data_IF_252992214172
#
_entry.id   IF_252992214172
#
_cell.length_a   1.000
_cell.length_b   1.000
_cell.length_c   1.000
_cell.angle_alpha   90.00
_cell.angle_beta   90.00
_cell.angle_gamma   90.00
#
_symmetry.space_group_name_H-M   'P 1'
#
loop_
_entity.id
_entity.type
_entity.pdbx_description
1 polymer ?
#
# COMPACT_ATOMS: atom_id res chain seq x y z
N UNK A 1 -7.17 -76.91 -6.10
CA UNK A 1 -6.13 -76.51 -5.30
C UNK A 1 -7.08 -74.94 -5.62
N UNK A 2 -6.67 -74.10 -4.58
CA UNK A 2 -7.17 -73.06 -4.15
C UNK A 2 -6.86 -71.35 -5.24
N UNK A 3 -7.28 -70.95 -5.88
CA UNK A 3 -6.94 -69.91 -5.68
C UNK A 3 -8.54 -69.06 -7.26
N UNK A 4 -9.34 -68.21 -6.75
CA UNK A 4 -9.21 -66.79 -7.32
C UNK A 4 -9.86 -65.94 -6.28
N UNK A 5 -9.37 -65.07 -5.70
CA UNK A 5 -10.07 -64.01 -4.74
C UNK A 5 -8.92 -62.77 -4.73
N UNK A 6 -7.88 -62.75 -4.85
CA UNK A 6 -7.08 -61.70 -4.33
C UNK A 6 -6.84 -60.84 -5.93
N UNK A 7 -7.43 -61.22 -6.78
CA UNK A 7 -7.11 -60.24 -8.32
C UNK A 7 -7.98 -59.30 -8.22
N UNK A 8 -9.45 -59.74 -7.87
CA UNK A 8 -10.50 -58.57 -8.38
C UNK A 8 -10.41 -57.56 -7.12
N UNK A 9 -9.74 -57.58 -5.83
CA UNK A 9 -9.72 -56.33 -5.05
C UNK A 9 -8.74 -55.48 -5.22
N UNK A 10 -7.41 -55.35 -6.25
CA UNK A 10 -6.61 -54.52 -7.00
C UNK A 10 -6.76 -53.89 -7.88
N UNK A 11 -8.00 -53.93 -8.85
CA UNK A 11 -8.61 -53.30 -9.84
C UNK A 11 -9.46 -52.11 -9.03
N UNK A 12 -10.09 -51.82 -7.83
CA UNK A 12 -11.15 -51.24 -7.50
C UNK A 12 -10.11 -50.56 -6.89
N UNK A 13 -9.18 -49.76 -6.32
CA UNK A 13 -8.24 -48.89 -5.49
C UNK A 13 -7.69 -47.81 -6.62
N UNK A 14 -7.63 -47.68 -8.19
CA UNK A 14 -7.45 -46.84 -9.28
C UNK A 14 -8.50 -45.91 -9.31
N UNK A 15 -9.66 -45.98 -8.65
CA UNK A 15 -10.36 -45.08 -8.95
C UNK A 15 -10.61 -43.71 -8.60
N UNK A 16 -10.12 -43.08 -7.47
CA UNK A 16 -10.28 -42.06 -7.07
C UNK A 16 -9.29 -40.90 -6.90
N UNK A 17 -8.09 -41.15 -7.47
CA UNK A 17 -7.39 -40.27 -7.47
C UNK A 17 -6.98 -38.92 -8.72
N UNK A 18 -7.96 -39.07 -9.75
CA UNK A 18 -7.63 -39.01 -10.40
C UNK A 18 -8.42 -37.26 -10.60
N UNK A 19 -9.43 -36.73 -9.58
CA UNK A 19 -9.93 -35.50 -9.54
C UNK A 19 -9.03 -34.57 -9.18
N UNK A 20 -8.00 -34.67 -8.09
CA UNK A 20 -7.39 -34.14 -7.33
C UNK A 20 -6.53 -32.98 -7.93
N UNK A 21 -6.04 -33.97 -8.79
CA UNK A 21 -4.70 -33.28 -9.28
C UNK A 21 -4.73 -32.43 -10.41
N UNK A 22 -6.20 -31.97 -11.24
CA UNK A 22 -6.30 -31.45 -12.08
C UNK A 22 -6.83 -29.71 -11.64
N UNK A 23 -7.08 -30.19 -10.36
CA UNK A 23 -7.61 -28.55 -9.85
C UNK A 23 -6.04 -27.80 -9.72
N UNK A 24 -5.40 -28.58 -9.04
CA UNK A 24 -3.95 -27.75 -8.26
C UNK A 24 -3.39 -27.48 -9.39
N UNK A 25 -2.86 -28.21 -10.40
CA UNK A 25 -2.40 -27.59 -12.05
C UNK A 25 -2.82 -26.65 -12.46
N UNK A 26 -4.30 -26.48 -12.49
CA UNK A 26 -4.64 -25.30 -13.02
C UNK A 26 -4.55 -24.38 -11.97
N UNK A 27 -4.10 -24.13 -10.43
CA UNK A 27 -4.01 -23.31 -9.89
C UNK A 27 -2.64 -22.19 -10.39
N UNK A 28 -1.89 -23.29 -10.77
CA UNK A 28 -0.46 -22.89 -11.52
C UNK A 28 -1.01 -22.56 -13.10
N UNK A 29 -1.77 -22.03 -12.83
CA UNK A 29 -2.20 -20.54 -14.47
C UNK A 29 -1.03 -19.66 -14.42
N UNK A 30 -0.86 -19.75 -15.42
CA UNK A 30 -0.02 -18.86 -16.02
C UNK A 30 -0.75 -17.38 -15.82
N UNK A 31 0.07 -16.47 -14.67
CA UNK A 31 -0.26 -14.96 -14.17
C UNK A 31 -0.97 -15.01 -13.19
N UNK A 32 -1.89 -16.43 -12.60
CA UNK A 32 -2.27 -16.19 -11.67
C UNK A 32 -1.60 -15.63 -10.20
N UNK A 33 -0.60 -16.47 -10.36
CA UNK A 33 0.75 -16.00 -8.55
C UNK A 33 0.92 -14.88 -9.00
N UNK A 34 1.10 -13.68 -10.06
CA UNK A 34 1.47 -12.07 -10.43
C UNK A 34 0.52 -11.89 -10.09
N UNK A 35 -0.84 -11.94 -10.77
CA UNK A 35 -2.11 -11.22 -10.29
C UNK A 35 -1.85 -11.46 -8.75
N UNK A 36 -2.09 -12.04 -7.87
CA UNK A 36 -2.24 -12.45 -6.68
C UNK A 36 -1.01 -11.97 -5.73
N UNK A 37 0.06 -11.90 -6.11
CA UNK A 37 0.76 -11.01 -5.60
C UNK A 37 0.65 -9.70 -6.16
N UNK A 38 0.23 -9.13 -7.16
CA UNK A 38 0.33 -7.40 -7.15
C UNK A 38 -0.88 -7.27 -6.62
N UNK A 39 -2.02 -7.95 -5.98
CA UNK A 39 -3.01 -7.75 -4.79
C UNK A 39 -2.48 -7.53 -3.52
N UNK A 40 -1.49 -8.74 -3.11
CA UNK A 40 -1.10 -8.48 -1.91
C UNK A 40 -0.41 -7.56 -1.36
N UNK A 41 0.95 -7.04 -2.85
CA UNK A 41 1.43 -5.83 -2.79
C UNK A 41 0.81 -4.16 -2.86
N UNK A 42 -0.44 -4.11 -3.40
CA UNK A 42 -1.67 -3.25 -2.88
C UNK A 42 -1.98 -3.20 -1.51
N UNK A 43 -2.32 -4.46 -0.99
CA UNK A 43 -3.09 -4.51 0.07
C UNK A 43 -1.99 -4.01 1.27
N UNK A 44 -0.58 -4.62 1.12
CA UNK A 44 0.57 -4.14 1.70
C UNK A 44 0.81 -2.43 1.75
N UNK A 45 0.85 -1.95 0.80
CA UNK A 45 0.19 -0.48 0.52
C UNK A 45 -0.38 0.17 1.11
N UNK A 46 -1.82 -0.21 1.56
CA UNK A 46 -2.60 0.03 1.94
C UNK A 46 -2.35 0.56 3.39
N UNK A 47 -2.04 -0.54 4.02
CA UNK A 47 -1.86 -0.68 5.35
C UNK A 47 -0.51 0.49 5.81
N UNK A 48 0.36 0.32 4.49
CA UNK A 48 1.66 1.36 5.32
C UNK A 48 1.11 2.51 5.38
N UNK A 49 0.06 2.98 4.46
CA UNK A 49 -0.69 4.41 4.64
C UNK A 49 -1.48 4.63 5.38
N UNK A 50 -2.00 3.44 5.63
CA UNK A 50 -3.03 3.70 7.17
C UNK A 50 -2.16 4.02 8.32
N UNK A 51 -0.70 3.44 8.77
CA UNK A 51 0.10 3.64 9.47
C UNK A 51 0.91 5.17 9.44
N UNK A 52 1.17 4.76 8.43
CA UNK A 52 1.61 6.81 7.86
C UNK A 52 0.66 7.82 8.61
N UNK A 53 -1.00 7.78 8.05
CA UNK A 53 -2.29 8.56 8.18
C UNK A 53 -2.45 8.26 9.81
N UNK A 54 -2.12 7.58 10.56
CA UNK A 54 -2.08 7.56 12.53
C UNK A 54 -0.75 8.35 12.78
N UNK A 55 0.58 8.23 11.83
CA UNK A 55 1.35 9.18 12.96
C UNK A 55 1.72 10.56 11.88
N UNK A 56 0.88 10.62 11.58
CA UNK A 56 0.24 12.06 10.89
C UNK A 56 -0.55 13.28 11.76
N UNK A 57 -1.59 12.20 12.02
CA UNK A 57 -2.68 12.60 13.27
C UNK A 57 -2.06 12.82 14.36
N UNK A 58 -1.22 11.83 15.13
CA UNK A 58 -0.59 11.84 16.59
C UNK A 58 0.29 13.10 16.07
N UNK A 59 1.00 13.59 15.27
CA UNK A 59 1.89 14.65 15.28
C UNK A 59 1.38 15.73 15.03
N UNK A 60 0.13 15.99 14.28
CA UNK A 60 -0.91 17.07 14.24
C UNK A 60 -1.66 17.36 15.46
N UNK A 61 -1.94 16.29 16.58
CA UNK A 61 -2.83 16.37 17.41
C UNK A 61 -1.54 17.08 19.04
N UNK A 62 -0.60 16.07 18.44
CA UNK A 62 0.65 16.96 19.25
C UNK A 62 0.99 18.46 19.30
N UNK A 63 1.07 18.85 17.90
CA UNK A 63 0.99 20.09 17.35
C UNK A 63 0.06 21.13 18.36
N UNK A 64 -1.06 20.49 17.79
CA UNK A 64 -2.54 21.21 18.41
C UNK A 64 -2.54 21.52 19.65
N UNK A 65 -1.79 20.60 20.71
CA UNK A 65 -1.74 20.58 22.81
C UNK A 65 -0.87 21.41 22.05
N UNK A 66 0.55 21.71 22.16
CA UNK A 66 1.57 22.41 21.69
C UNK A 66 1.30 23.78 21.98
N UNK A 67 0.20 24.57 20.83
CA UNK A 67 0.46 25.82 20.59
C UNK A 67 -1.09 26.61 21.00
N UNK A 68 -2.07 25.41 21.72
CA UNK A 68 -3.15 25.55 22.41
C UNK A 68 -2.70 25.86 24.14
N UNK A 69 -1.87 25.65 24.54
CA UNK A 69 -1.10 25.16 25.75
C UNK A 69 -0.76 26.43 26.65
N UNK A 70 -1.20 26.80 27.89
CA UNK A 70 -1.39 28.19 29.04
C UNK A 70 -0.33 27.72 29.56
N UNK A 71 0.96 27.62 29.85
CA UNK A 71 2.14 27.25 31.20
C UNK A 71 2.06 25.76 31.40
N UNK A 72 3.26 25.39 32.67
CA UNK A 72 3.31 24.29 33.26
C UNK A 72 4.06 22.68 32.53
N UNK A 73 3.62 23.09 31.16
CA UNK A 73 4.14 21.69 30.54
C UNK A 73 4.42 21.42 29.28
N UNK A 74 5.45 22.89 29.20
CA UNK A 74 5.28 22.93 27.93
C UNK A 74 6.51 21.84 27.32
N UNK A 75 7.64 21.64 28.21
CA UNK A 75 8.91 20.48 27.67
C UNK A 75 7.76 18.88 27.19
N UNK A 76 6.62 18.42 28.33
CA UNK A 76 6.61 17.63 28.46
C UNK A 76 6.00 17.36 26.95
N UNK A 77 5.12 18.04 26.75
CA UNK A 77 4.22 18.51 25.06
C UNK A 77 5.38 18.73 24.24
N UNK A 78 5.99 19.24 23.83
CA UNK A 78 7.61 19.04 23.06
C UNK A 78 7.57 17.67 22.81
N UNK A 79 8.38 17.36 23.67
CA UNK A 79 8.98 15.81 24.10
C UNK A 79 8.14 15.00 23.07
N UNK A 80 6.50 15.06 23.31
CA UNK A 80 5.58 13.86 22.92
C UNK A 80 5.34 14.75 21.10
N UNK A 81 5.58 16.01 21.17
CA UNK A 81 5.61 16.01 19.08
C UNK A 81 7.07 15.66 19.18
N UNK A 82 8.43 15.64 19.17
CA UNK A 82 9.45 15.52 18.97
C UNK A 82 8.86 13.85 18.76
N UNK A 83 8.91 12.86 19.42
CA UNK A 83 8.41 11.38 19.23
C UNK A 83 7.40 11.56 18.42
N UNK A 84 6.76 12.25 17.99
CA UNK A 84 5.68 11.88 16.68
C UNK A 84 6.17 12.33 15.83
N UNK A 85 7.33 13.48 15.66
CA UNK A 85 8.09 13.44 14.53
C UNK A 85 9.13 12.49 14.34
N UNK A 86 9.91 11.88 15.04
CA UNK A 86 10.68 10.72 15.01
C UNK A 86 9.67 9.80 14.35
N UNK A 87 8.61 9.40 14.73
CA UNK A 87 7.78 7.92 14.34
C UNK A 87 7.12 8.69 12.91
N UNK A 88 6.72 9.89 12.40
CA UNK A 88 6.41 10.23 11.09
C UNK A 88 8.04 10.17 9.91
N UNK A 89 8.86 10.42 10.43
CA UNK A 89 10.13 10.58 9.36
C UNK A 89 10.35 9.15 8.81
N UNK A 90 10.15 8.21 9.46
CA UNK A 90 10.46 7.06 9.24
C UNK A 90 9.56 6.25 7.66
N UNK A 91 8.03 7.39 8.02
CA UNK A 91 6.80 6.69 6.90
C UNK A 91 7.01 7.01 6.11
N UNK A 92 7.78 7.90 4.87
CA UNK A 92 8.10 8.22 3.28
C UNK A 92 9.19 7.19 2.95
N UNK A 93 10.05 6.52 3.43
CA UNK A 93 10.63 5.53 3.02
C UNK A 93 9.81 4.36 2.89
N UNK A 94 9.53 4.02 3.82
CA UNK A 94 8.41 2.61 3.95
C UNK A 94 7.51 2.72 3.00
N UNK A 95 6.72 3.78 2.84
CA UNK A 95 5.40 4.01 1.80
C UNK A 95 6.07 4.01 0.56
N UNK A 96 7.36 4.32 0.07
CA UNK A 96 8.12 4.43 -1.42
C UNK A 96 8.60 3.12 -1.50
N UNK A 97 9.10 2.54 -0.60
CA UNK A 97 9.34 1.14 -0.75
C UNK A 97 8.50 0.25 -1.07
N UNK A 98 7.07 0.49 -0.10
CA UNK A 98 6.02 -0.36 -0.98
C UNK A 98 5.48 0.18 -2.51
N UNK A 99 5.33 1.27 -2.90
CA UNK A 99 4.97 1.55 -3.92
C UNK A 99 6.36 0.95 -5.32
N UNK A 100 7.63 1.04 -5.21
CA UNK A 100 8.09 0.62 -5.86
C UNK A 100 8.18 -1.19 -5.72
N UNK A 101 8.02 -1.77 -4.93
CA UNK A 101 7.58 -3.15 -4.77
C UNK A 101 6.25 -3.53 -5.96
N UNK A 102 5.27 -2.79 -5.38
CA UNK A 102 3.81 -2.96 -5.99
C UNK A 102 4.54 -2.80 -7.71
N UNK A 103 5.05 -1.79 -8.30
CA UNK A 103 5.35 -1.33 -9.42
C UNK A 103 6.44 -2.26 -10.19
N UNK A 104 7.66 -3.02 -9.66
CA UNK A 104 8.22 -4.21 -9.92
C UNK A 104 7.07 -5.19 -9.96
N UNK A 105 6.51 -5.64 -9.48
CA UNK A 105 5.66 -7.02 -9.77
C UNK A 105 4.56 -6.54 -10.88
N UNK A 106 4.00 -5.61 -10.92
CA UNK A 106 3.16 -4.77 -11.92
C UNK A 106 3.41 -4.78 -13.22
N UNK A 107 4.93 -4.60 -13.24
CA UNK A 107 5.46 -4.15 -14.98
C UNK A 107 5.85 -5.79 -15.16
N UNK A 108 6.56 -6.52 -14.17
CA UNK A 108 6.59 -8.08 -14.75
C UNK A 108 5.63 -8.73 -14.78
N UNK A 109 4.28 -8.37 -14.46
CA UNK A 109 2.97 -8.93 -14.77
C UNK A 109 2.25 -8.84 -16.35
N UNK A 110 2.28 -7.39 -16.61
CA UNK A 110 2.53 -6.82 -18.10
C UNK A 110 3.63 -7.11 -19.09
N UNK A 111 4.42 -7.32 -18.50
CA UNK A 111 5.49 -7.77 -19.56
C UNK A 111 5.12 -9.44 -20.62
N UNK A 112 5.17 -10.21 -19.17
CA UNK A 112 4.47 -11.49 -19.37
C UNK A 112 3.06 -11.43 -19.96
N UNK A 113 1.96 -11.07 -19.67
CA UNK A 113 1.07 -11.32 -20.53
C UNK A 113 1.24 -10.34 -21.68
N UNK A 114 1.95 -9.20 -22.06
CA UNK A 114 1.98 -9.14 -23.46
C UNK A 114 2.94 -10.49 -23.79
N UNK A 115 4.05 -11.34 -24.03
CA UNK A 115 4.71 -12.21 -24.13
C UNK A 115 3.47 -13.36 -24.80
N UNK A 116 2.68 -13.68 -23.42
CA UNK A 116 1.70 -14.72 -23.86
C UNK A 116 0.36 -14.08 -25.03
N UNK A 117 0.43 -12.87 -25.16
CA UNK A 117 -0.62 -12.78 -26.05
C UNK A 117 -0.27 -12.89 -27.54
N UNK A 118 0.94 -13.00 -28.05
CA UNK A 118 1.58 -13.42 -28.88
C UNK A 118 1.29 -15.15 -28.98
N UNK A 119 1.51 -16.04 -27.94
CA UNK A 119 1.13 -17.36 -28.38
C UNK A 119 -0.48 -17.86 -28.67
N UNK A 120 -1.49 -17.41 -28.65
CA UNK A 120 -2.51 -17.04 -28.81
C UNK A 120 -3.00 -17.87 -30.65
N UNK A 121 -3.51 -19.13 -30.59
CA UNK A 121 -3.47 -19.27 -31.81
C UNK A 121 -5.27 -18.88 -32.62
N UNK A 122 -6.40 -18.64 -31.05
CA UNK A 122 -7.38 -18.35 -31.27
C UNK A 122 -7.70 -16.63 -31.37
N UNK A 123 -7.91 -16.07 -32.90
CA UNK A 123 -7.77 -14.33 -33.02
C UNK A 123 -8.92 -13.73 -31.73
N UNK A 124 -10.17 -14.48 -31.73
CA UNK A 124 -10.99 -13.93 -30.52
C UNK A 124 -10.65 -14.02 -28.90
N UNK A 125 -9.66 -14.77 -28.88
CA UNK A 125 -9.12 -15.23 -27.20
C UNK A 125 -8.29 -14.29 -27.03
N UNK A 126 -7.18 -13.60 -28.02
CA UNK A 126 -6.44 -13.05 -28.17
C UNK A 126 -6.88 -11.33 -28.26
N UNK A 127 -7.99 -11.10 -29.00
CA UNK A 127 -8.32 -9.54 -28.61
C UNK A 127 -9.04 -9.57 -27.14
N UNK A 128 -9.59 -10.36 -26.49
CA UNK A 128 -9.72 -10.20 -25.49
C UNK A 128 -9.07 -10.39 -24.33
N UNK A 129 -8.19 -11.01 -24.49
CA UNK A 129 -7.44 -11.37 -23.50
C UNK A 129 -6.42 -9.66 -23.82
N UNK A 130 -6.17 -9.08 -24.91
CA UNK A 130 -5.59 -7.82 -24.99
C UNK A 130 -6.74 -6.58 -24.34
N UNK A 131 -7.82 -6.88 -24.40
CA UNK A 131 -8.32 -5.72 -23.75
C UNK A 131 -8.46 -5.84 -22.55
N UNK A 132 -8.45 -6.64 -21.68
CA UNK A 132 -8.47 -7.24 -20.33
C UNK A 132 -6.86 -6.47 -20.24
N UNK A 133 -5.77 -6.95 -20.62
CA UNK A 133 -4.40 -6.56 -20.45
C UNK A 133 -4.28 -4.60 -20.70
N UNK A 134 -5.40 -3.98 -21.36
CA UNK A 134 -5.26 -2.87 -21.71
C UNK A 134 -6.30 -1.91 -20.28
N UNK A 135 -7.33 -2.62 -20.05
CA UNK A 135 -8.05 -1.80 -18.90
C UNK A 135 -7.16 -2.38 -17.37
N UNK A 136 -6.72 -3.43 -17.30
CA UNK A 136 -5.95 -3.56 -16.02
C UNK A 136 -5.05 -2.39 -16.20
N UNK A 137 -4.22 -2.01 -16.89
CA UNK A 137 -2.98 -1.05 -17.19
C UNK A 137 -3.14 0.24 -17.20
N UNK A 138 -4.90 0.51 -17.70
CA UNK A 138 -5.26 1.85 -16.87
C UNK A 138 -5.42 2.07 -15.88
N UNK A 139 -6.31 1.08 -14.85
CA UNK A 139 -6.36 1.56 -13.64
C UNK A 139 -5.15 1.67 -13.07
N UNK A 140 -4.41 0.53 -13.37
CA UNK A 140 -3.11 0.16 -12.81
C UNK A 140 -2.48 1.73 -12.67
N UNK A 141 -2.32 2.47 -13.97
CA UNK A 141 -1.32 3.38 -14.37
C UNK A 141 -2.48 4.79 -13.21
N UNK A 142 -4.01 4.66 -13.13
CA UNK A 142 -4.42 5.66 -11.84
C UNK A 142 -4.22 5.46 -10.95
N UNK A 143 -4.14 4.40 -10.13
CA UNK A 143 -3.79 3.77 -9.07
C UNK A 143 -2.17 4.30 -8.48
N UNK A 144 -1.32 3.85 -9.42
CA UNK A 144 0.52 4.54 -9.35
C UNK A 144 0.35 5.81 -9.43
N UNK A 145 -0.42 6.45 -9.97
CA UNK A 145 -0.89 8.09 -9.86
C UNK A 145 -0.82 8.79 -8.15
N UNK A 146 -1.84 8.10 -7.69
CA UNK A 146 -2.47 8.49 -6.82
C UNK A 146 -1.97 8.04 -5.19
N UNK A 147 -1.51 6.69 -5.40
CA UNK A 147 0.00 6.49 -4.45
C UNK A 147 0.92 7.31 -4.43
N UNK A 148 1.25 7.84 -5.17
CA UNK A 148 2.60 8.79 -5.83
C UNK A 148 2.40 9.90 -5.08
N UNK A 149 1.37 10.54 -5.84
CA UNK A 149 0.99 11.68 -5.26
C UNK A 149 0.82 12.10 -3.52
N UNK A 150 0.40 11.06 -2.96
CA UNK A 150 0.41 10.78 -1.50
C UNK A 150 1.88 10.74 -0.99
N UNK A 151 2.42 9.81 -1.75
CA UNK A 151 3.76 9.48 -1.15
C UNK A 151 4.89 11.10 -1.02
N UNK A 152 4.52 11.47 -2.17
CA UNK A 152 5.26 13.02 -2.51
C UNK A 152 4.81 14.00 -1.55
N UNK A 153 3.54 14.06 -1.07
CA UNK A 153 3.50 15.28 -0.05
C UNK A 153 3.84 14.57 1.54
N UNK A 154 4.42 13.83 1.39
CA UNK A 154 4.69 13.51 3.01
C UNK A 154 5.98 13.81 3.48
N UNK A 155 6.85 14.37 2.53
CA UNK A 155 8.27 15.37 2.70
C UNK A 155 8.23 16.67 2.20
N UNK A 156 7.16 17.71 2.18
CA UNK A 156 7.09 18.86 2.68
C UNK A 156 6.40 18.94 4.03
N UNK A 157 5.68 18.55 4.13
CA UNK A 157 4.93 18.17 5.86
C UNK A 157 6.32 17.99 6.78
N UNK A 158 7.07 16.65 6.50
CA UNK A 158 7.84 16.51 7.58
C UNK A 158 8.96 17.31 7.53
N UNK A 159 9.68 18.40 6.64
CA UNK A 159 10.28 19.90 6.75
C UNK A 159 10.08 20.30 7.30
N UNK A 160 8.94 20.47 7.51
CA UNK A 160 8.11 22.04 8.25
C UNK A 160 8.05 21.25 9.57
N UNK A 161 7.64 20.29 9.52
CA UNK A 161 7.54 19.53 11.23
C UNK A 161 9.04 19.24 11.89
N UNK A 162 9.98 18.80 11.33
CA UNK A 162 11.38 18.49 11.80
C UNK A 162 12.02 20.38 11.99
N UNK A 163 11.74 20.97 11.31
CA UNK A 163 12.05 22.81 11.49
C UNK A 163 11.53 23.23 12.41
N UNK A 164 10.18 22.76 12.63
CA UNK A 164 9.38 23.52 14.08
C UNK A 164 10.38 22.49 15.34
N UNK A 165 9.92 21.41 15.31
CA UNK A 165 11.02 20.56 16.59
C UNK A 165 12.13 20.76 16.28
N UNK A 166 13.10 21.58 15.58
CA UNK A 166 14.15 21.78 16.12
C UNK A 166 14.39 22.89 16.36
N UNK A 167 13.66 23.92 15.90
CA UNK A 167 13.93 25.26 16.45
C UNK A 167 13.12 25.34 17.83
N UNK A 168 12.65 24.41 18.26
CA UNK A 168 11.90 24.54 19.55
C UNK A 168 12.74 23.68 20.23
N UNK A 169 13.24 23.24 20.04
CA UNK A 169 14.63 22.63 21.14
C UNK A 169 15.52 23.31 22.03
N UNK A 170 16.16 24.74 21.37
CA UNK A 170 16.99 25.14 21.48
C UNK A 170 15.74 26.39 22.21
N UNK A 171 14.71 27.07 22.05
CA UNK A 171 13.99 28.12 22.34
C UNK A 171 12.44 28.37 22.98
N UNK A 172 12.96 26.81 23.50
CA UNK A 172 10.79 26.30 23.94
C UNK A 172 10.42 27.37 25.48
N UNK A 173 9.96 28.46 24.93
CA UNK A 173 9.55 29.31 25.81
C UNK A 173 8.10 29.77 25.00
N UNK A 174 6.86 30.45 26.08
CA UNK A 174 6.09 31.22 25.57
C UNK A 174 5.75 32.30 24.78
N UNK A 175 6.78 32.88 24.33
CA UNK A 175 7.06 33.76 23.03
C UNK A 175 7.55 33.10 21.99
N UNK A 176 8.44 32.25 21.96
CA UNK A 176 8.56 31.13 20.66
C UNK A 176 7.42 30.59 20.03
N UNK A 177 6.75 29.50 21.16
CA UNK A 177 5.14 29.19 21.09
C UNK A 177 4.45 30.18 20.32
N UNK A 178 4.59 31.38 21.08
CA UNK A 178 3.59 32.63 19.94
C UNK A 178 3.79 32.90 19.09
N UNK A 179 4.96 33.07 18.54
CA UNK A 179 5.87 33.70 17.48
C UNK A 179 5.34 32.56 16.04
N UNK A 180 5.56 31.19 16.59
CA UNK A 180 5.28 30.22 15.70
C UNK A 180 3.83 29.72 15.35
N UNK A 181 2.72 30.51 16.04
CA UNK A 181 1.39 29.77 15.60
C UNK A 181 1.07 29.62 14.38
N UNK A 182 1.76 30.33 13.74
CA UNK A 182 0.91 31.07 12.19
C UNK A 182 1.49 29.76 11.35
N UNK A 183 3.03 29.33 11.49
CA UNK A 183 3.45 28.29 11.02
C UNK A 183 2.87 26.88 11.80
N UNK A 184 2.81 27.06 12.77
CA UNK A 184 1.98 25.79 13.20
C UNK A 184 0.57 25.25 12.39
N UNK A 185 -0.12 26.34 12.08
CA UNK A 185 -1.51 26.20 11.82
C UNK A 185 -0.84 25.89 10.05
N UNK A 186 -0.18 26.53 9.53
CA UNK A 186 0.24 25.93 7.79
C UNK A 186 0.71 24.58 7.95
N UNK A 187 1.45 24.16 8.75
CA UNK A 187 1.61 22.22 8.66
C UNK A 187 0.32 21.65 9.41
N UNK A 188 -0.54 22.15 9.93
CA UNK A 188 -1.42 21.60 10.66
C UNK A 188 -2.71 21.18 8.77
N UNK A 189 -2.56 22.50 8.11
CA UNK A 189 -3.35 22.38 6.67
C UNK A 189 -3.07 21.19 6.08
N UNK A 190 -1.54 21.57 5.50
CA UNK A 190 -0.66 19.94 5.03
C UNK A 190 -0.99 19.07 5.58
N UNK A 191 -0.67 18.68 6.30
CA UNK A 191 -1.16 17.28 7.13
C UNK A 191 -2.70 17.01 6.81
N UNK A 192 -3.38 18.10 6.93
CA UNK A 192 -5.11 17.73 6.30
C UNK A 192 -4.91 17.05 5.11
N UNK A 193 -4.05 18.10 4.47
CA UNK A 193 -4.62 17.94 3.14
C UNK A 193 -3.82 16.65 2.18
N UNK A 194 -2.60 15.92 3.03
CA UNK A 194 -1.55 14.77 3.38
C UNK A 194 -2.69 13.70 3.68
N UNK A 195 -3.46 13.68 4.61
CA UNK A 195 -4.32 12.69 5.14
C UNK A 195 -5.45 12.82 3.57
N UNK A 196 -6.18 14.22 3.24
CA UNK A 196 -7.06 13.55 2.30
C UNK A 196 -6.03 12.99 1.23
N UNK A 197 -5.11 13.16 0.58
CA UNK A 197 -4.62 12.57 -0.25
C UNK A 197 -4.22 10.84 -0.22
N UNK A 198 -3.71 10.67 0.81
CA UNK A 198 -3.84 9.14 1.39
C UNK A 198 -5.55 8.14 1.83
N UNK A 199 -5.87 8.89 1.65
CA UNK A 199 -7.24 8.42 2.02
C UNK A 199 -8.21 8.64 0.63
N UNK A 200 -8.01 8.98 -0.28
CA UNK A 200 -7.99 8.80 -1.66
C UNK A 200 -7.17 7.57 -2.76
N UNK A 201 -5.99 7.58 -1.86
CA UNK A 201 -4.71 6.48 -2.48
C UNK A 201 -5.30 5.39 -1.89
N UNK A 202 -6.17 5.34 -0.66
CA UNK A 202 -6.29 3.92 -0.22
C UNK A 202 -7.69 3.53 -0.74
N UNK A 203 -8.81 4.24 -1.01
CA UNK A 203 -10.38 4.07 -2.30
C UNK A 203 -9.45 3.96 -3.36
N UNK A 204 -8.55 4.51 -4.32
CA UNK A 204 -8.11 4.02 -5.23
C UNK A 204 -7.81 2.42 -5.10
N UNK A 205 -6.71 2.45 -4.15
CA UNK A 205 -6.14 1.09 -3.90
C UNK A 205 -7.48 -0.21 -3.79
N UNK A 206 -8.52 0.11 -3.15
CA UNK A 206 -9.43 -0.75 -2.82
C UNK A 206 -10.58 -0.95 -4.31
N UNK A 207 -10.47 0.28 -5.24
CA UNK A 207 -11.08 -0.09 -6.77
C UNK A 207 -10.47 -0.75 -7.24
N UNK A 208 -8.77 -0.40 -7.37
CA UNK A 208 -8.09 -1.49 -8.05
C UNK A 208 -8.30 -3.06 -7.76
N UNK A 209 -8.02 -3.30 -6.26
CA UNK A 209 -8.22 -4.89 -5.58
C UNK A 209 -9.76 -5.52 -6.48
N UNK A 210 -10.84 -4.62 -5.83
CA UNK A 210 -12.00 -4.89 -6.80
C UNK A 210 -12.19 -5.68 -8.34
N UNK A 211 -11.06 -5.09 -8.84
CA UNK A 211 -11.51 -5.35 -10.13
C UNK A 211 -10.47 -6.56 -10.83
N UNK A 212 -9.61 -7.20 -9.23
CA UNK A 212 -8.44 -8.16 -10.19
C UNK A 212 -9.10 -9.21 -9.25
N UNK A 213 -10.64 -9.01 -8.59
CA UNK A 213 -11.35 -10.08 -7.98
C UNK A 213 -12.36 -10.99 -8.76
N UNK A 214 -11.82 -11.48 -9.66
CA UNK A 214 -12.51 -12.09 -10.87
C UNK A 214 -11.26 -13.07 -11.52
#
# INVERSE_FOLDING_TARGET
MKLPTLALLALLALGTACQTVYNTTLEKVFGYEKRELLKKSVVALQNEQQDAQKEFKDAMTRLKELYGFQGGQLESTYNKLKSSYDHCDAEPKAVQSRIENMEGIAASMFAEWEKELAQYTNPSLAASSRQQLRDTQARYAQLSRTVRASADAMKPVLAQLRDNVLFLKHNLNAAAIGSLKGEAANIQRQIEELLSRMSASIAESDAFIKTMAK
#
